data_IF_982831652789
#
_entry.id   IF_982831652789
#
_cell.length_a   1.000
_cell.length_b   1.000
_cell.length_c   1.000
_cell.angle_alpha   90.00
_cell.angle_beta   90.00
_cell.angle_gamma   90.00
#
_symmetry.space_group_name_H-M   'P 1'
#
loop_
_entity.id
_entity.type
_entity.pdbx_description
1 polymer ?
#
# COMPACT_ATOMS: atom_id res chain seq x y z
N UNK A 1 -13.52 11.23 -21.66
CA UNK A 1 -12.48 12.03 -20.95
C UNK A 1 -11.71 13.00 -20.69
N UNK A 2 -12.18 14.28 -21.73
CA UNK A 2 -11.47 15.24 -22.28
C UNK A 2 -11.93 16.22 -20.69
N UNK A 3 -12.98 15.84 -19.96
CA UNK A 3 -12.81 16.52 -18.35
C UNK A 3 -11.83 16.36 -17.08
N UNK A 4 -11.26 14.98 -17.40
CA UNK A 4 -10.43 14.67 -16.39
C UNK A 4 -8.70 14.66 -16.84
N UNK A 5 -8.93 15.02 -18.08
CA UNK A 5 -6.98 15.04 -18.41
C UNK A 5 -6.95 16.49 -19.01
N UNK A 6 -7.23 17.04 -20.29
CA UNK A 6 -6.89 18.02 -21.27
C UNK A 6 -7.73 19.49 -20.75
N UNK A 7 -8.62 19.43 -20.27
CA UNK A 7 -9.68 20.31 -19.78
C UNK A 7 -9.20 21.35 -18.70
N UNK A 8 -8.88 20.26 -17.39
CA UNK A 8 -7.83 21.04 -16.30
C UNK A 8 -6.58 21.21 -16.75
N UNK A 9 -5.78 20.60 -17.50
CA UNK A 9 -4.52 20.82 -17.83
C UNK A 9 -4.32 22.29 -18.72
N UNK A 10 -5.72 22.58 -19.41
CA UNK A 10 -6.23 24.09 -19.86
C UNK A 10 -6.07 24.81 -19.16
N UNK A 11 -6.71 24.38 -18.30
CA UNK A 11 -7.51 25.61 -16.73
C UNK A 11 -5.84 25.94 -16.67
N UNK A 12 -5.47 25.21 -16.12
CA UNK A 12 -4.17 25.29 -15.20
C UNK A 12 -2.35 25.96 -16.03
N UNK A 13 -3.32 26.13 -17.43
CA UNK A 13 -2.06 26.43 -18.72
C UNK A 13 -1.03 25.46 -18.63
N UNK A 14 -1.29 24.65 -18.50
CA UNK A 14 -0.27 23.27 -18.59
C UNK A 14 -0.99 22.27 -19.55
N UNK A 15 -1.07 22.55 -20.78
CA UNK A 15 -2.11 21.99 -22.00
C UNK A 15 -0.52 21.54 -22.77
N UNK A 16 -0.02 22.49 -22.60
CA UNK A 16 1.51 22.58 -23.73
C UNK A 16 2.67 21.32 -22.99
N UNK A 17 2.24 20.92 -21.93
CA UNK A 17 2.99 19.98 -21.34
C UNK A 17 2.22 18.38 -21.20
N UNK A 18 0.97 18.40 -20.46
CA UNK A 18 0.01 17.16 -20.07
C UNK A 18 -1.02 17.29 -20.13
N UNK A 19 -1.56 16.52 -20.61
CA UNK A 19 -3.58 15.95 -20.69
C UNK A 19 -3.86 15.32 -21.99
N UNK A 20 -2.73 15.70 -22.54
CA UNK A 20 -3.12 14.75 -24.03
C UNK A 20 -1.97 14.23 -24.61
N UNK A 21 -2.09 12.73 -25.60
CA UNK A 21 -0.89 11.95 -25.95
C UNK A 21 -0.36 12.27 -27.09
N UNK A 22 0.43 13.30 -27.27
CA UNK A 22 0.82 14.43 -28.53
C UNK A 22 2.46 14.45 -28.44
N UNK A 23 3.12 14.03 -29.08
CA UNK A 23 4.45 14.25 -29.65
C UNK A 23 5.07 15.74 -28.99
N UNK A 24 5.88 15.78 -28.29
CA UNK A 24 6.33 17.10 -27.28
C UNK A 24 5.93 16.95 -25.66
N UNK A 25 5.07 16.64 -25.63
CA UNK A 25 4.22 16.55 -24.41
C UNK A 25 4.97 15.54 -23.25
N UNK A 26 4.74 16.03 -22.28
CA UNK A 26 5.71 14.87 -20.97
C UNK A 26 4.95 13.25 -21.32
N UNK A 27 5.89 12.21 -21.07
CA UNK A 27 5.16 10.88 -20.92
C UNK A 27 4.46 10.51 -20.04
N UNK A 28 3.48 10.72 -19.76
CA UNK A 28 2.50 11.09 -18.59
C UNK A 28 1.17 9.83 -18.71
N UNK A 29 0.91 8.89 -18.95
CA UNK A 29 -0.21 7.76 -19.31
C UNK A 29 0.19 6.74 -18.51
N UNK A 30 -1.85 6.19 -18.37
CA UNK A 30 -2.14 4.87 -17.90
C UNK A 30 -2.57 3.88 -18.54
N UNK A 31 -2.03 2.57 -18.15
CA UNK A 31 -2.66 1.40 -18.88
C UNK A 31 -3.63 0.79 -18.34
N UNK A 32 -4.77 0.79 -18.54
CA UNK A 32 -6.03 0.16 -18.71
C UNK A 32 -6.25 -1.30 -19.05
N UNK A 33 -7.00 -2.36 -18.64
CA UNK A 33 -7.32 -3.09 -18.76
C UNK A 33 -8.62 -3.45 -19.38
N UNK A 34 -9.11 -2.23 -20.28
CA UNK A 34 -10.42 -1.99 -20.46
C UNK A 34 -10.80 -0.74 -20.72
N UNK A 35 -11.82 -0.17 -21.09
CA UNK A 35 -12.35 1.03 -21.13
C UNK A 35 -12.28 1.91 -19.68
N UNK A 36 -11.46 2.75 -19.55
CA UNK A 36 -10.97 3.85 -18.36
C UNK A 36 -12.29 4.44 -17.68
N UNK A 37 -13.43 4.06 -17.77
CA UNK A 37 -14.39 4.83 -17.23
C UNK A 37 -15.11 3.50 -16.97
N UNK A 38 -14.90 2.31 -17.22
CA UNK A 38 -15.56 1.00 -16.90
C UNK A 38 -15.79 1.05 -15.35
N UNK A 39 -16.07 0.44 -14.61
CA UNK A 39 -16.17 0.07 -13.33
C UNK A 39 -15.44 -1.05 -13.17
N UNK A 40 -15.44 -2.11 -14.10
CA UNK A 40 -14.35 -3.35 -13.95
C UNK A 40 -13.48 -3.16 -14.39
N UNK A 41 -12.55 -2.01 -15.29
CA UNK A 41 -11.51 -1.81 -15.74
C UNK A 41 -10.84 -1.39 -14.65
N UNK A 42 -9.02 -1.79 -14.59
CA UNK A 42 -8.11 -1.99 -13.53
C UNK A 42 -7.10 -1.17 -14.27
N UNK A 43 -6.44 -0.35 -13.99
CA UNK A 43 -5.22 -0.04 -13.94
C UNK A 43 -4.10 -1.04 -13.62
N UNK A 44 -3.49 -1.40 -14.78
CA UNK A 44 -2.57 -2.04 -14.63
C UNK A 44 -1.08 -1.63 -14.82
N UNK A 45 -0.43 -0.19 -15.32
CA UNK A 45 0.32 0.15 -15.16
C UNK A 45 0.09 2.41 -14.94
N UNK A 46 1.30 2.79 -14.09
CA UNK A 46 0.99 4.67 -14.22
C UNK A 46 2.32 4.90 -14.87
N UNK A 47 2.58 5.77 -16.20
CA UNK A 47 3.62 6.50 -16.70
C UNK A 47 3.74 7.05 -16.29
N UNK A 48 4.73 7.99 -15.47
CA UNK A 48 5.42 9.38 -15.46
C UNK A 48 6.25 10.17 -15.96
N UNK A 49 6.37 10.84 -16.80
CA UNK A 49 7.87 11.26 -17.46
C UNK A 49 8.56 10.12 -18.24
N UNK A 50 7.76 9.10 -18.71
CA UNK A 50 8.06 8.11 -19.82
C UNK A 50 8.65 7.32 -18.60
N UNK A 51 8.73 7.02 -17.39
CA UNK A 51 9.02 5.91 -16.44
C UNK A 51 8.11 5.60 -15.86
N UNK A 52 8.20 4.01 -15.77
CA UNK A 52 7.06 3.24 -15.04
C UNK A 52 6.59 3.42 -13.61
N UNK A 53 5.87 4.00 -13.01
CA UNK A 53 6.27 4.28 -11.35
C UNK A 53 5.26 3.09 -10.85
N UNK A 54 4.15 2.46 -11.40
CA UNK A 54 3.59 1.44 -10.83
C UNK A 54 3.28 0.88 -12.15
N UNK A 55 2.84 -0.64 -11.29
CA UNK A 55 2.46 -2.08 -11.84
C UNK A 55 1.93 -3.04 -11.05
N UNK A 56 0.23 -3.39 -11.43
CA UNK A 56 -0.13 -4.02 -10.64
C UNK A 56 0.22 -5.55 -10.19
N UNK A 57 1.19 -5.94 -11.03
CA UNK A 57 1.45 -7.10 -11.04
C UNK A 57 2.85 -7.40 -9.35
N UNK A 58 3.43 -6.16 -9.60
CA UNK A 58 4.36 -5.69 -8.24
C UNK A 58 3.80 -5.46 -7.25
N UNK A 59 3.08 -4.75 -7.39
CA UNK A 59 2.10 -4.12 -6.00
C UNK A 59 1.35 -5.53 -5.65
N UNK A 60 0.48 -6.21 -6.49
CA UNK A 60 0.53 -7.64 -5.67
C UNK A 60 1.29 -8.80 -4.67
N UNK A 61 1.88 -8.42 -5.55
CA UNK A 61 3.29 -9.10 -4.89
C UNK A 61 4.11 -8.64 -3.60
N UNK A 62 4.25 -7.04 -3.67
CA UNK A 62 4.55 -6.51 -2.76
C UNK A 62 3.60 -6.72 -1.07
N UNK A 63 2.10 -6.44 -1.63
CA UNK A 63 1.14 -6.57 -0.29
C UNK A 63 0.80 -7.80 -0.03
N UNK A 64 1.39 -8.81 -0.86
CA UNK A 64 1.54 -10.35 -0.46
C UNK A 64 2.70 -10.62 1.10
N UNK A 65 3.91 -9.86 0.67
CA UNK A 65 4.90 -10.01 1.47
C UNK A 65 4.73 -9.01 2.52
N UNK A 66 4.20 -7.57 2.41
CA UNK A 66 3.86 -7.00 3.61
C UNK A 66 2.93 -7.95 4.45
N UNK A 67 1.53 -8.22 3.81
CA UNK A 67 0.79 -9.07 4.60
C UNK A 67 1.44 -10.44 5.43
N UNK A 68 2.36 -10.55 5.03
CA UNK A 68 2.88 -11.97 5.59
C UNK A 68 3.76 -11.47 6.90
N UNK A 69 4.90 -10.41 6.18
CA UNK A 69 5.61 -10.17 7.47
C UNK A 69 4.85 -8.97 8.22
N UNK A 70 3.38 -8.67 8.36
CA UNK A 70 2.69 -8.09 9.72
C UNK A 70 2.49 -9.26 10.50
N UNK A 71 1.79 -10.48 9.60
CA UNK A 71 1.50 -11.54 10.36
C UNK A 71 2.13 -12.07 11.26
N UNK A 72 4.13 -11.98 11.00
CA UNK A 72 5.01 -12.68 11.70
C UNK A 72 5.54 -11.54 12.69
N UNK A 73 5.32 -10.39 12.47
CA UNK A 73 5.78 -9.31 13.69
C UNK A 73 4.49 -9.82 14.62
N UNK A 74 3.04 -9.67 14.23
CA UNK A 74 2.06 -9.73 15.18
C UNK A 74 2.25 -10.74 15.82
N UNK A 75 2.60 -12.14 15.49
CA UNK A 75 3.34 -13.47 16.45
C UNK A 75 4.34 -12.61 17.53
N UNK A 76 5.52 -12.27 17.07
CA UNK A 76 6.35 -11.92 17.77
C UNK A 76 5.94 -11.23 18.76
N UNK A 77 5.11 -10.00 18.48
CA UNK A 77 4.64 -9.50 19.41
C UNK A 77 3.59 -9.82 20.61
N UNK A 78 2.81 -11.17 20.30
CA UNK A 78 2.12 -11.69 21.22
C UNK A 78 2.95 -12.18 21.92
N UNK A 79 3.69 -13.39 21.86
CA UNK A 79 4.94 -13.92 22.22
C UNK A 79 6.02 -13.12 23.48
N UNK A 80 6.17 -12.25 22.70
CA UNK A 80 7.32 -11.30 23.87
C UNK A 80 6.25 -10.43 25.10
N UNK A 81 5.35 -10.20 24.72
CA UNK A 81 4.08 -9.90 25.68
C UNK A 81 3.58 -11.19 26.92
N UNK A 82 3.80 -12.17 26.31
CA UNK A 82 2.96 -13.48 27.05
C UNK A 82 4.36 -14.25 27.87
N UNK A 83 5.50 -13.92 27.63
CA UNK A 83 6.79 -14.18 27.87
C UNK A 83 6.65 -13.17 29.49
N UNK A 84 6.25 -11.99 28.98
CA UNK A 84 6.10 -10.79 30.45
C UNK A 84 4.78 -11.05 30.87
N UNK A 85 4.35 -11.98 30.76
CA UNK A 85 3.08 -12.25 31.72
C UNK A 85 2.79 -13.53 32.52
N UNK A 86 3.95 -13.78 33.37
CA UNK A 86 3.48 -14.70 34.54
C UNK A 86 4.57 -15.97 34.40
N UNK A 87 5.13 -16.40 35.54
CA UNK A 87 4.81 -16.41 37.20
C UNK A 87 5.77 -15.73 37.53
N UNK A 88 6.00 -14.67 38.52
CA UNK A 88 6.29 -14.26 39.73
C UNK A 88 5.65 -15.40 40.83
N UNK A 89 6.49 -16.12 41.12
CA UNK A 89 5.70 -17.60 41.64
C UNK A 89 6.42 -16.95 43.29
N UNK A 90 5.37 -16.23 44.06
CA UNK A 90 5.33 -16.13 45.50
C UNK A 90 5.81 -17.56 46.00
N UNK A 91 7.02 -17.37 46.41
CA UNK A 91 7.62 -18.69 47.77
C UNK A 91 7.45 -18.18 48.87
N UNK A 92 6.45 -18.46 49.34
CA UNK A 92 6.47 -18.89 50.96
C UNK A 92 5.34 -19.82 51.50
N UNK A 93 6.10 -20.90 51.11
CA UNK A 93 5.02 -22.04 52.31
C UNK A 93 6.17 -21.93 53.23
N UNK A 94 5.57 -21.95 54.49
CA UNK A 94 5.19 -22.72 55.73
C UNK A 94 6.40 -22.67 56.77
N UNK A 95 4.96 -21.68 58.06
CA UNK A 95 5.84 -21.94 59.17
C UNK A 95 4.17 -22.09 60.46
N UNK A 96 3.93 -23.31 60.37
CA UNK A 96 2.99 -23.82 61.71
C UNK A 96 3.23 -22.93 62.94
N UNK A 97 1.92 -22.81 63.37
CA UNK A 97 2.70 -21.50 64.93
C UNK A 97 1.42 -21.65 65.61
N UNK A 98 0.56 -22.72 66.15
CA UNK A 98 -0.75 -22.89 67.28
C UNK A 98 -0.40 -21.86 67.95
N UNK A 99 -1.45 -21.15 68.47
CA UNK A 99 -2.34 -20.86 69.68
C UNK A 99 -3.75 -20.15 69.50
#
# INVERSE_FOLDING_TARGET
LKFVTINPAFQLHLDDRVGSLEPGKDGDFVIWSGDPLSGYSMCLQTWIEGQRYFDRDEDLAMRTRDKTRREELISILLESKMGAATPEKDSAEGEEGSR
#
